data_IF_393988608975
#
_entry.id   IF_393988608975
#
_cell.length_a   1.000
_cell.length_b   1.000
_cell.length_c   1.000
_cell.angle_alpha   90.00
_cell.angle_beta   90.00
_cell.angle_gamma   90.00
#
_symmetry.space_group_name_H-M   'P 1'
#
loop_
_entity.id
_entity.type
_entity.pdbx_description
1 polymer ?
#
# COMPACT_ATOMS: atom_id res chain seq x y z
N UNK A 1 13.14 -3.98 26.73
CA UNK A 1 12.96 -4.54 26.75
C UNK A 1 12.24 -4.43 26.14
N UNK A 2 12.29 -4.91 25.77
CA UNK A 2 11.67 -4.57 25.14
C UNK A 2 11.85 -4.44 24.35
N UNK A 3 12.15 -3.95 23.49
CA UNK A 3 12.07 -3.90 22.56
C UNK A 3 12.65 -4.44 21.82
N UNK A 4 12.98 -4.64 21.85
CA UNK A 4 13.00 -5.46 21.36
C UNK A 4 12.16 -6.35 20.33
N UNK A 5 11.12 -6.27 20.61
CA UNK A 5 10.32 -7.19 20.09
C UNK A 5 9.74 -5.74 18.96
N UNK A 6 9.91 -5.23 18.93
CA UNK A 6 9.30 -4.22 17.89
C UNK A 6 10.27 -4.19 17.13
N UNK A 7 11.11 -4.21 17.21
CA UNK A 7 11.71 -3.92 16.07
C UNK A 7 11.36 -5.08 15.25
N UNK A 8 11.17 -6.03 15.44
CA UNK A 8 11.23 -6.76 14.28
C UNK A 8 9.63 -6.94 13.67
N UNK A 9 9.32 -6.20 14.50
CA UNK A 9 7.44 -5.67 13.71
C UNK A 9 7.84 -5.29 12.83
N UNK A 10 8.25 -4.43 12.26
CA UNK A 10 8.66 -3.52 11.49
C UNK A 10 7.56 -3.44 10.88
N UNK A 11 6.51 -2.89 11.67
CA UNK A 11 5.45 -2.12 11.05
C UNK A 11 6.09 -1.29 10.53
N UNK A 12 6.74 -0.72 9.03
CA UNK A 12 7.23 -0.06 9.03
C UNK A 12 6.13 1.01 8.16
N UNK A 13 6.05 1.83 8.57
CA UNK A 13 4.71 2.83 8.18
C UNK A 13 5.54 3.26 6.73
N UNK A 14 6.12 3.19 6.21
CA UNK A 14 6.43 3.67 4.44
C UNK A 14 5.64 4.65 4.05
N UNK A 15 5.88 5.20 3.31
CA UNK A 15 4.85 6.12 2.23
C UNK A 15 4.98 5.36 1.02
N UNK A 16 3.95 5.33 0.13
CA UNK A 16 3.62 4.93 -1.08
C UNK A 16 2.69 5.94 -1.48
N UNK A 17 2.59 5.26 -3.29
CA UNK A 17 1.49 6.39 -4.01
C UNK A 17 1.04 5.59 -4.65
N UNK A 18 -0.55 5.82 -4.96
CA UNK A 18 -1.69 4.86 -5.38
C UNK A 18 -1.57 5.74 -6.81
N UNK A 19 -1.17 4.78 -8.19
CA UNK A 19 -1.53 5.58 -9.45
C UNK A 19 -2.53 4.93 -10.32
N UNK A 20 -3.31 5.91 -10.37
CA UNK A 20 -4.63 5.42 -11.25
C UNK A 20 -4.74 5.51 -12.60
N UNK A 21 -3.95 6.76 -13.20
CA UNK A 21 -3.78 6.53 -14.57
C UNK A 21 -2.59 7.89 -14.92
N UNK A 22 -1.95 8.06 -16.03
CA UNK A 22 -1.29 9.02 -16.02
C UNK A 22 -1.60 10.49 -15.63
N UNK A 23 -2.86 10.50 -15.70
CA UNK A 23 -3.44 12.04 -15.95
C UNK A 23 -4.13 12.46 -14.81
N UNK A 24 -4.14 11.19 -13.64
CA UNK A 24 -5.16 11.12 -12.51
C UNK A 24 -3.88 11.98 -11.50
N UNK A 25 -4.16 12.74 -10.84
CA UNK A 25 -3.20 12.92 -9.52
C UNK A 25 -2.65 11.50 -8.43
N UNK A 26 -1.33 11.56 -8.08
CA UNK A 26 -1.22 10.36 -7.76
C UNK A 26 -1.91 10.82 -5.86
N UNK A 27 -1.82 9.25 -5.21
CA UNK A 27 -2.92 9.22 -4.38
C UNK A 27 -1.65 8.81 -3.03
N UNK A 28 -1.56 9.64 -2.22
CA UNK A 28 -0.96 9.60 -1.24
C UNK A 28 -1.21 7.93 -0.06
N UNK A 29 -0.53 7.14 0.30
CA UNK A 29 -0.80 6.23 1.34
C UNK A 29 0.27 5.61 2.14
N UNK A 30 -0.25 5.19 3.17
CA UNK A 30 0.94 4.96 3.78
C UNK A 30 1.31 3.17 4.07
N UNK A 31 1.97 2.75 4.02
CA UNK A 31 2.69 1.25 3.86
C UNK A 31 2.25 0.59 4.95
N UNK A 32 1.28 -0.30 5.58
CA UNK A 32 1.79 -0.66 6.87
C UNK A 32 2.30 -2.29 6.93
N UNK A 33 2.08 -2.89 5.89
CA UNK A 33 2.54 -4.00 5.95
C UNK A 33 3.01 -4.63 4.77
N UNK A 34 4.37 -5.14 4.34
CA UNK A 34 4.83 -5.43 3.02
C UNK A 34 5.59 -6.60 3.06
N UNK A 35 5.39 -7.26 2.03
CA UNK A 35 6.18 -8.50 1.80
C UNK A 35 6.62 -8.35 0.03
N UNK A 36 6.83 -9.76 0.05
CA UNK A 36 7.26 -9.97 -0.92
C UNK A 36 6.12 -10.05 -2.28
N UNK A 37 4.98 -10.42 -1.85
CA UNK A 37 3.77 -10.42 -2.46
C UNK A 37 2.58 -9.38 -2.48
N UNK A 38 2.50 -8.87 -1.31
CA UNK A 38 1.55 -8.05 -1.81
C UNK A 38 1.91 -6.74 -0.06
N UNK A 39 1.20 -6.43 -0.04
CA UNK A 39 0.89 -4.94 1.05
C UNK A 39 -0.28 -4.99 1.35
N UNK A 40 -0.13 -4.00 2.65
CA UNK A 40 -1.56 -3.54 2.99
C UNK A 40 -1.35 -2.26 3.22
N UNK A 41 -2.17 -1.56 2.12
CA UNK A 41 -1.77 0.20 2.27
C UNK A 41 -2.90 0.80 3.12
N UNK A 42 -2.29 2.33 3.73
CA UNK A 42 -3.47 2.83 4.53
C UNK A 42 -3.65 4.13 3.43
N UNK A 43 -5.17 4.22 2.94
CA UNK A 43 -5.82 5.28 2.48
C UNK A 43 -6.33 6.44 3.17
N UNK A 44 -6.94 7.38 2.79
CA UNK A 44 -7.91 8.55 3.41
C UNK A 44 -9.34 8.02 3.32
N UNK A 45 -9.02 7.52 1.68
CA UNK A 45 -10.54 6.29 1.78
C UNK A 45 -10.55 5.46 0.37
N UNK A 46 -11.33 4.57 0.36
CA UNK A 46 -10.97 3.11 -0.73
C UNK A 46 -11.82 3.79 -2.20
N UNK A 47 -12.60 4.80 -1.35
CA UNK A 47 -13.85 5.27 -2.29
C UNK A 47 -12.95 5.35 -4.09
N UNK A 48 -13.42 4.91 -5.03
CA UNK A 48 -13.12 5.30 -6.19
C UNK A 48 -11.28 4.86 -6.70
N UNK A 49 -11.07 3.67 -5.85
CA UNK A 49 -9.94 3.24 -6.14
C UNK A 49 -10.00 1.91 -6.91
N UNK A 50 -9.56 1.52 -8.39
CA UNK A 50 -10.33 0.40 -8.86
C UNK A 50 -9.57 -0.93 -8.47
N UNK A 51 -9.83 -1.88 -9.03
CA UNK A 51 -9.09 -3.31 -8.40
C UNK A 51 -8.01 -3.49 -9.08
N UNK A 52 -7.23 -2.92 -10.30
CA UNK A 52 -6.06 -2.82 -10.43
C UNK A 52 -5.84 -1.94 -10.86
N UNK A 53 -4.60 -1.85 -10.23
CA UNK A 53 -3.85 -0.28 -10.60
C UNK A 53 -2.12 -0.38 -10.03
N UNK A 54 -1.58 0.98 -10.13
CA UNK A 54 -0.01 0.77 -10.05
C UNK A 54 -0.10 1.17 -8.57
N UNK A 55 1.20 0.76 -7.82
CA UNK A 55 1.49 1.29 -6.58
C UNK A 55 3.33 1.37 -6.89
N UNK A 56 3.61 2.81 -5.95
CA UNK A 56 4.88 3.06 -6.15
C UNK A 56 5.33 3.19 -4.74
N UNK A 57 6.46 1.67 -4.28
CA UNK A 57 7.16 1.50 -3.12
C UNK A 57 8.21 1.72 -3.23
N UNK A 58 8.69 3.12 -1.78
CA UNK A 58 10.47 3.09 -2.18
C UNK A 58 10.78 2.91 -3.76
N UNK A 59 10.01 3.87 -4.04
CA UNK A 59 10.49 4.54 -5.61
C UNK A 59 10.44 3.14 -6.70
N UNK A 60 9.70 2.00 -6.40
CA UNK A 60 9.54 1.31 -7.41
C UNK A 60 8.28 0.82 -7.53
N UNK A 61 7.42 1.22 -9.04
CA UNK A 61 6.27 1.19 -9.48
C UNK A 61 6.11 -0.51 -9.63
N UNK A 62 5.43 -0.67 -9.14
CA UNK A 62 4.75 -2.18 -9.72
C UNK A 62 2.90 -2.48 -9.74
N UNK A 63 2.39 -2.93 -10.61
CA UNK A 63 1.18 -3.30 -10.78
C UNK A 63 0.77 -4.13 -9.87
N UNK A 64 -0.37 -3.90 -9.45
CA UNK A 64 -1.16 -4.62 -8.13
C UNK A 64 -2.24 -4.38 -8.07
N UNK A 65 -2.81 -5.96 -7.27
CA UNK A 65 -4.53 -5.74 -7.63
C UNK A 65 -4.77 -5.67 -5.86
N UNK A 66 -6.13 -5.48 -6.06
CA UNK A 66 -6.67 -5.28 -4.38
C UNK A 66 -7.91 -6.71 -4.39
N UNK A 67 -7.25 -7.01 -2.94
CA UNK A 67 -7.61 -8.67 -3.08
C UNK A 67 -8.73 -8.49 -1.69
N UNK A 68 -9.03 -7.47 -0.87
CA UNK A 68 -9.49 -7.22 0.22
C UNK A 68 -9.80 -5.70 0.17
N UNK A 69 -10.58 -5.09 0.66
CA UNK A 69 -10.51 -3.05 1.03
C UNK A 69 -11.89 -3.26 2.54
N UNK A 70 -11.70 -2.16 3.48
CA UNK A 70 -12.51 -1.73 4.22
C UNK A 70 -12.01 0.02 3.61
N UNK A 71 -13.18 0.43 4.67
CA UNK A 71 -13.18 2.17 3.80
C UNK A 71 -11.70 3.11 3.99
N UNK A 72 -10.59 2.31 4.51
CA UNK A 72 -9.52 2.95 4.89
C UNK A 72 -8.65 2.33 4.22
N UNK A 73 -8.25 1.08 4.22
CA UNK A 73 -7.27 -0.18 4.01
C UNK A 73 -7.79 -0.90 2.52
N UNK A 74 -6.75 -1.22 1.99
CA UNK A 74 -6.49 -2.25 0.86
C UNK A 74 -5.39 -3.33 0.77
N UNK A 75 -5.71 -4.50 1.38
CA UNK A 75 -5.07 -5.54 0.91
C UNK A 75 -4.51 -5.55 -0.71
N UNK A 76 -3.15 -5.74 -1.21
CA UNK A 76 -2.82 -5.81 -2.49
C UNK A 76 -2.14 -6.96 -2.46
N UNK A 77 -2.07 -7.74 -3.94
CA UNK A 77 -1.02 -8.35 -4.54
C UNK A 77 -0.30 -7.50 -5.29
N UNK A 78 0.68 -8.41 -5.40
CA UNK A 78 1.33 -7.73 -6.77
C UNK A 78 1.57 -8.27 -8.05
N UNK A 79 1.65 -7.91 -8.83
CA UNK A 79 1.36 -8.73 -10.29
C UNK A 79 2.41 -9.22 -10.76
#
# INVERSE_FOLDING_TARGET
>A
MQEKREIYRKRVLKNAQIILSEKAPKLECAVRNLTQTGACLQVSTTYGIPVNFDVVVEGVRRPCRSVWRTDTKIGITFA
#
